data_IF_144391376440
#
_entry.id   IF_144391376440
#
_cell.length_a   1.000
_cell.length_b   1.000
_cell.length_c   1.000
_cell.angle_alpha   90.00
_cell.angle_beta   90.00
_cell.angle_gamma   90.00
#
_symmetry.space_group_name_H-M   'P 1'
#
loop_
_entity.id
_entity.type
_entity.pdbx_description
1 polymer ?
#
# COMPACT_ATOMS: atom_id res chain seq x y z
N UNK A 1 14.96 -23.86 9.10
CA UNK A 1 15.67 -22.44 9.27
C UNK A 1 14.89 -21.68 10.92
N UNK A 2 16.00 -21.59 11.64
CA UNK A 2 15.57 -21.07 13.09
C UNK A 2 16.33 -19.99 13.68
N UNK A 3 17.08 -19.00 12.87
CA UNK A 3 17.56 -17.61 13.02
C UNK A 3 15.96 -16.64 14.03
N UNK A 4 16.42 -16.37 15.21
CA UNK A 4 15.75 -15.65 15.99
C UNK A 4 15.33 -14.51 15.04
N UNK A 5 13.99 -13.74 15.57
CA UNK A 5 13.75 -12.38 15.63
C UNK A 5 14.38 -11.48 16.16
N UNK A 6 15.36 -10.46 16.42
CA UNK A 6 15.78 -9.71 17.33
C UNK A 6 15.44 -8.39 17.58
N UNK A 7 14.80 -7.92 16.32
CA UNK A 7 14.43 -6.75 16.83
C UNK A 7 13.16 -6.65 16.03
N UNK A 8 12.51 -7.16 14.71
CA UNK A 8 11.05 -6.94 14.40
C UNK A 8 10.89 -7.59 13.12
N UNK A 9 9.53 -7.73 12.88
CA UNK A 9 9.64 -8.02 11.63
C UNK A 9 8.52 -7.41 10.63
N UNK A 10 8.89 -7.19 9.11
CA UNK A 10 8.07 -6.97 7.83
C UNK A 10 7.45 -8.21 7.40
N UNK A 11 6.09 -8.48 7.39
CA UNK A 11 5.87 -9.92 7.08
C UNK A 11 5.53 -9.11 5.77
N UNK A 12 5.34 -9.88 4.38
CA UNK A 12 4.76 -9.75 3.18
C UNK A 12 4.24 -10.71 2.29
N UNK A 13 2.81 -10.50 2.68
CA UNK A 13 2.25 -11.76 2.38
C UNK A 13 1.34 -11.59 0.61
N UNK A 14 1.75 -12.88 -0.07
CA UNK A 14 0.64 -12.87 -1.62
C UNK A 14 -0.06 -14.15 -1.09
N UNK A 15 -1.42 -14.60 -0.34
CA UNK A 15 -2.24 -15.54 -0.92
C UNK A 15 -3.11 -15.62 -1.73
N UNK A 16 -3.23 -16.60 -2.40
CA UNK A 16 -4.03 -17.29 -3.56
C UNK A 16 -4.98 -18.27 -3.14
N UNK A 17 -6.48 -17.78 -3.81
CA UNK A 17 -7.74 -18.74 -3.43
C UNK A 17 -7.99 -18.58 -5.20
N UNK A 18 -8.74 -20.04 -5.55
CA UNK A 18 -9.23 -19.93 -6.66
C UNK A 18 -8.46 -18.52 -8.01
N UNK A 19 -7.40 -18.68 -7.97
CA UNK A 19 -6.44 -18.06 -9.17
C UNK A 19 -6.68 -16.88 -8.76
N UNK A 20 -7.06 -16.03 -7.50
CA UNK A 20 -7.18 -14.37 -7.30
C UNK A 20 -5.74 -14.34 -5.77
N UNK A 21 -5.09 -13.46 -6.19
CA UNK A 21 -4.36 -13.12 -5.09
C UNK A 21 -4.52 -11.80 -4.45
N UNK A 22 -4.65 -12.40 -3.23
CA UNK A 22 -4.56 -10.79 -2.01
C UNK A 22 -3.38 -10.86 -1.83
N UNK A 23 -2.72 -9.43 -1.55
CA UNK A 23 -1.11 -9.06 -0.76
C UNK A 23 -1.55 -8.12 0.27
N UNK A 24 -0.88 -8.51 1.36
CA UNK A 24 -0.38 -7.20 2.41
C UNK A 24 0.49 -7.63 3.15
N UNK A 25 1.03 -6.10 3.86
CA UNK A 25 2.14 -6.16 4.49
C UNK A 25 1.69 -5.55 5.85
N UNK A 26 2.28 -6.35 7.20
CA UNK A 26 2.14 -6.41 8.24
C UNK A 26 3.60 -6.00 8.75
N UNK A 27 3.52 -4.80 10.13
CA UNK A 27 4.68 -4.85 10.84
C UNK A 27 5.14 -4.75 12.00
N UNK A 28 5.63 -5.72 12.84
CA UNK A 28 5.74 -5.51 14.28
C UNK A 28 6.99 -5.53 14.57
N UNK A 29 7.43 -4.86 15.73
CA UNK A 29 8.41 -4.70 16.73
C UNK A 29 8.51 -5.24 17.74
N UNK A 30 10.06 -6.01 18.15
CA UNK A 30 10.30 -6.48 19.57
C UNK A 30 10.22 -5.13 20.82
N UNK A 31 10.68 -4.00 20.21
CA UNK A 31 10.87 -2.90 20.65
C UNK A 31 10.94 -1.74 20.08
N UNK A 32 10.51 -0.55 20.41
CA UNK A 32 10.06 1.32 19.84
C UNK A 32 11.38 1.09 18.84
N UNK A 33 10.85 1.21 17.41
CA UNK A 33 11.46 1.32 16.75
C UNK A 33 12.56 2.65 15.85
N UNK A 34 11.96 3.69 16.97
CA UNK A 34 11.86 5.01 17.01
C UNK A 34 11.31 5.84 15.70
N UNK A 35 11.59 7.17 15.81
CA UNK A 35 10.61 8.54 15.15
C UNK A 35 11.05 8.56 13.77
N UNK A 36 12.66 8.10 13.39
CA UNK A 36 12.69 8.09 11.88
C UNK A 36 12.06 7.08 10.85
N UNK A 37 11.93 5.69 11.84
CA UNK A 37 11.43 4.68 11.08
C UNK A 37 9.80 4.83 11.20
N UNK A 38 9.41 5.53 12.16
CA UNK A 38 7.68 6.17 11.92
C UNK A 38 7.15 7.01 11.34
N UNK A 39 8.30 7.81 11.11
CA UNK A 39 8.04 8.53 10.24
C UNK A 39 7.85 8.21 8.63
N UNK A 40 8.85 7.42 8.31
CA UNK A 40 8.70 6.67 7.09
C UNK A 40 8.08 5.72 7.05
N UNK A 41 6.97 4.81 7.90
CA UNK A 41 6.02 4.22 7.74
C UNK A 41 4.45 4.96 7.97
N UNK A 42 4.48 6.09 8.67
CA UNK A 42 3.64 7.28 7.83
C UNK A 42 3.36 7.89 6.79
N UNK A 43 5.11 7.74 6.45
CA UNK A 43 4.77 8.58 4.95
C UNK A 43 4.42 7.78 3.72
N UNK A 44 4.35 6.18 3.98
CA UNK A 44 3.89 5.18 3.47
C UNK A 44 2.41 4.88 3.07
N UNK A 45 2.24 5.00 4.36
CA UNK A 45 0.55 5.10 4.82
C UNK A 45 -0.09 6.04 4.07
N UNK A 46 0.12 6.60 4.11
CA UNK A 46 -0.34 8.57 3.24
C UNK A 46 0.03 7.98 1.92
N UNK A 47 0.88 7.62 1.48
CA UNK A 47 1.49 7.54 -0.24
C UNK A 47 -0.15 6.38 -0.35
N UNK A 48 0.38 5.22 -0.02
CA UNK A 48 -1.02 4.48 -0.12
C UNK A 48 -2.14 4.53 -0.40
N UNK A 49 -2.78 5.87 0.45
CA UNK A 49 -4.04 5.73 0.48
C UNK A 49 -4.14 6.87 -0.55
N UNK A 50 -3.23 7.54 -1.06
CA UNK A 50 -3.25 8.63 -2.01
C UNK A 50 -3.69 8.16 -3.29
N UNK A 51 -2.73 7.14 -3.34
CA UNK A 51 -2.78 5.63 -4.67
C UNK A 51 -4.09 5.26 -4.67
N UNK A 52 -4.70 4.58 -3.55
CA UNK A 52 -6.07 4.19 -3.25
C UNK A 52 -7.16 4.97 -3.76
N UNK A 53 -7.27 6.35 -3.77
CA UNK A 53 -8.64 7.37 -3.92
C UNK A 53 -8.00 7.56 -4.98
N UNK A 54 -7.12 7.58 -5.39
CA UNK A 54 -6.86 7.86 -7.23
C UNK A 54 -6.98 6.93 -8.04
N UNK A 55 -7.03 5.33 -7.68
CA UNK A 55 -7.18 4.55 -8.49
C UNK A 55 -8.78 4.41 -8.42
N UNK A 56 -9.48 5.29 -9.18
CA UNK A 56 -11.28 5.12 -9.07
C UNK A 56 -11.62 5.10 -10.72
N UNK A 57 -12.89 4.60 -11.32
CA UNK A 57 -13.34 4.51 -12.37
C UNK A 57 -13.22 5.64 -13.28
N UNK A 58 -12.88 5.35 -14.42
CA UNK A 58 -11.92 6.59 -15.18
C UNK A 58 -11.04 7.45 -15.14
N UNK A 59 -10.26 6.82 -14.13
CA UNK A 59 -8.87 6.93 -14.01
C UNK A 59 -7.72 6.44 -15.01
N UNK A 60 -6.67 6.23 -14.99
CA UNK A 60 -5.68 5.54 -15.00
C UNK A 60 -4.20 5.19 -14.23
N UNK A 61 -3.88 4.12 -14.36
CA UNK A 61 -2.88 3.72 -13.48
C UNK A 61 -1.71 4.03 -13.09
N UNK A 62 -1.66 5.28 -14.52
CA UNK A 62 -0.45 6.13 -14.18
C UNK A 62 -1.26 7.73 -13.63
N UNK A 63 -2.17 7.70 -13.71
CA UNK A 63 -2.88 8.80 -12.97
C UNK A 63 -2.63 8.38 -10.86
N UNK A 64 -3.07 7.62 -11.21
CA UNK A 64 -2.96 6.76 -9.62
C UNK A 64 -1.51 6.39 -9.09
N UNK A 65 -0.87 6.05 -10.06
CA UNK A 65 1.19 6.36 -9.60
C UNK A 65 0.94 8.03 -9.29
N UNK A 66 1.03 8.59 -10.47
CA UNK A 66 1.28 10.13 -10.41
C UNK A 66 0.78 10.77 -8.94
N UNK A 67 -0.20 10.17 -8.11
CA UNK A 67 -0.37 10.98 -6.98
C UNK A 67 0.21 10.24 -6.22
N UNK A 68 0.81 8.75 -6.01
CA UNK A 68 1.70 8.78 -5.01
C UNK A 68 2.73 9.24 -5.15
N UNK A 69 3.52 9.44 -6.77
CA UNK A 69 4.36 10.38 -6.94
C UNK A 69 4.23 11.83 -5.74
N UNK A 70 3.72 12.43 -6.13
CA UNK A 70 2.68 13.69 -5.42
C UNK A 70 3.07 13.78 -4.47
N UNK A 71 2.23 12.57 -3.79
CA UNK A 71 2.38 12.34 -2.24
C UNK A 71 4.18 11.62 -1.32
N UNK A 72 4.92 11.04 -1.62
CA UNK A 72 5.83 10.51 -2.06
C UNK A 72 6.95 12.29 -1.67
N UNK A 73 6.58 12.90 -2.46
CA UNK A 73 7.24 14.47 -2.78
C UNK A 73 7.01 15.48 -1.47
N UNK A 74 5.55 15.20 -1.09
CA UNK A 74 5.38 16.03 0.16
C UNK A 74 5.70 15.35 1.39
N UNK A 75 5.93 14.17 1.79
CA UNK A 75 6.36 13.64 2.56
C UNK A 75 7.51 13.51 3.10
N UNK A 76 8.47 14.60 1.94
CA UNK A 76 9.82 14.28 2.05
C UNK A 76 10.95 13.50 1.31
N UNK A 77 9.98 12.40 0.25
CA UNK A 77 10.82 11.62 0.03
C UNK A 77 10.64 11.09 -1.53
N UNK A 78 10.83 12.07 -2.08
CA UNK A 78 10.58 12.32 -3.57
C UNK A 78 11.11 11.22 -4.42
N UNK A 79 12.15 10.58 -4.22
CA UNK A 79 12.41 9.55 -5.35
C UNK A 79 12.72 8.29 -4.59
N UNK A 80 11.50 7.85 -3.73
CA UNK A 80 12.27 6.45 -3.15
C UNK A 80 10.73 5.61 -3.97
N UNK A 81 10.19 6.43 -5.29
CA UNK A 81 9.11 5.55 -6.22
C UNK A 81 10.01 4.75 -6.79
N UNK A 82 11.24 5.43 -7.18
CA UNK A 82 12.11 5.09 -8.37
C UNK A 82 12.86 3.83 -7.91
N UNK A 83 12.98 2.99 -6.26
CA UNK A 83 13.55 2.33 -5.96
C UNK A 83 13.16 0.75 -6.36
N UNK A 84 11.70 0.94 -6.06
CA UNK A 84 11.03 -0.23 -6.21
C UNK A 84 9.53 -0.07 -6.91
N UNK A 85 9.29 -1.43 -7.47
CA UNK A 85 7.53 -1.06 -8.30
C UNK A 85 6.25 -0.70 -7.07
N UNK A 86 5.51 0.29 -7.53
CA UNK A 86 4.60 1.06 -6.67
C UNK A 86 3.54 -0.38 -6.37
N UNK A 87 2.96 -1.05 -7.22
CA UNK A 87 2.04 -2.00 -7.33
C UNK A 87 1.52 -1.60 -8.78
N UNK A 88 0.00 -2.16 -8.79
CA UNK A 88 -0.57 -2.08 -9.82
C UNK A 88 -1.93 -2.46 -9.46
N UNK A 89 -2.46 -2.99 -10.87
CA UNK A 89 -3.51 -4.09 -11.16
C UNK A 89 -3.01 -5.38 -10.39
N UNK A 90 -4.85 -6.05 -9.76
CA UNK A 90 -3.81 -7.45 -9.64
C UNK A 90 -5.32 -8.03 -9.57
N UNK A 91 -5.17 -9.29 -9.44
CA UNK A 91 -6.35 -10.81 -9.81
C UNK A 91 -6.00 -11.87 -9.85
N UNK A 92 -5.91 -12.29 -10.77
CA UNK A 92 -5.11 -13.27 -11.47
C UNK A 92 -3.63 -13.82 -11.30
N UNK A 93 -3.01 -12.84 -10.99
CA UNK A 93 -1.53 -12.48 -10.70
C UNK A 93 -1.11 -11.57 -9.01
N UNK A 94 -0.27 -11.75 -8.76
CA UNK A 94 0.12 -10.84 -7.84
C UNK A 94 0.22 -9.56 -7.93
N UNK A 95 0.81 -9.23 -9.51
CA UNK A 95 0.43 -7.80 -10.41
C UNK A 95 0.52 -8.31 -11.34
N UNK A 96 -0.68 -7.90 -12.23
CA UNK A 96 -1.45 -7.80 -13.32
C UNK A 96 -0.91 -7.12 -14.16
N UNK A 97 -0.79 -5.82 -13.90
CA UNK A 97 -0.01 -4.80 -14.48
C UNK A 97 0.19 -4.26 -13.12
N UNK A 98 1.92 -3.53 -13.79
CA UNK A 98 2.69 -2.70 -12.65
C UNK A 98 2.15 -1.12 -13.42
N UNK A 99 1.79 -0.47 -12.41
CA UNK A 99 1.86 0.93 -12.40
C UNK A 99 3.21 1.75 -12.97
N UNK A 100 3.51 2.43 -13.76
CA UNK A 100 4.09 3.05 -14.34
C UNK A 100 3.89 4.69 -15.23
N UNK A 101 4.57 5.76 -15.11
CA UNK A 101 4.46 6.78 -15.74
C UNK A 101 3.83 6.84 -16.81
N UNK A 102 2.72 7.50 -17.01
CA UNK A 102 2.04 7.62 -18.50
C UNK A 102 1.43 6.24 -18.80
N UNK A 103 1.32 5.25 -17.83
CA UNK A 103 0.29 4.16 -18.16
C UNK A 103 -1.59 4.38 -18.10
N UNK A 104 -1.84 3.96 -19.48
CA UNK A 104 -3.15 3.92 -20.06
C UNK A 104 -4.06 3.07 -19.45
N UNK A 105 -3.55 2.28 -19.02
CA UNK A 105 -4.62 0.89 -18.07
C UNK A 105 -5.57 1.86 -17.57
N UNK A 106 -6.98 1.54 -18.04
CA UNK A 106 -7.63 2.33 -17.32
C UNK A 106 -8.58 1.55 -15.96
N UNK A 107 -8.67 2.44 -15.24
CA UNK A 107 -9.28 1.83 -13.42
C UNK A 107 -10.84 1.81 -14.04
N UNK A 108 -11.28 0.73 -13.78
CA UNK A 108 -12.66 0.66 -13.63
C UNK A 108 -13.36 -0.38 -12.41
N UNK A 109 -14.74 -0.25 -11.70
CA UNK A 109 -15.08 -0.47 -10.81
C UNK A 109 -15.14 -2.11 -11.11
N UNK A 110 -15.07 -2.55 -9.62
CA UNK A 110 -14.49 -4.08 -9.17
C UNK A 110 -13.59 -4.26 -9.69
N UNK A 111 -12.37 -4.01 -10.07
CA UNK A 111 -11.18 -4.33 -10.40
C UNK A 111 -10.46 -4.35 -8.59
N UNK A 112 -9.34 -5.20 -9.11
CA UNK A 112 -8.47 -5.09 -7.57
C UNK A 112 -7.34 -5.05 -7.65
N UNK A 113 -7.01 -4.42 -6.74
CA UNK A 113 -5.83 -3.51 -7.08
C UNK A 113 -4.57 -3.20 -6.03
N UNK A 114 -3.53 -3.50 -6.00
CA UNK A 114 -2.43 -3.91 -4.32
C UNK A 114 -1.53 -2.74 -4.69
N UNK A 115 -1.64 -1.68 -3.88
CA UNK A 115 -0.55 -0.58 -3.86
C UNK A 115 0.29 -0.47 -3.10
N UNK A 116 1.66 -0.66 -2.86
CA UNK A 116 2.52 -0.94 -2.00
C UNK A 116 4.05 -0.06 -1.67
N UNK A 117 3.79 1.17 -1.64
CA UNK A 117 4.44 2.05 -1.31
C UNK A 117 5.66 1.83 -0.26
N UNK A 118 6.75 1.83 -0.28
CA UNK A 118 7.96 1.95 0.16
C UNK A 118 9.11 2.99 0.16
N UNK A 119 9.66 3.00 1.53
CA UNK A 119 10.83 3.89 1.61
C UNK A 119 11.34 3.29 2.58
N UNK A 120 12.46 3.34 2.20
CA UNK A 120 14.11 2.12 2.72
C UNK A 120 13.99 1.74 4.13
N UNK A 121 13.30 0.59 4.64
CA UNK A 121 13.08 0.07 5.96
C UNK A 121 11.64 -0.12 6.19
N UNK A 122 10.35 0.37 5.57
CA UNK A 122 9.05 0.54 5.91
C UNK A 122 8.26 0.26 4.60
N UNK A 123 7.20 0.06 4.69
CA UNK A 123 6.32 -0.36 3.65
C UNK A 123 4.87 -0.16 4.00
N UNK A 124 3.93 0.17 3.18
CA UNK A 124 2.01 0.07 3.37
C UNK A 124 1.79 -0.55 2.26
N UNK A 125 0.89 -1.80 2.21
CA UNK A 125 0.48 -2.69 1.45
C UNK A 125 -1.00 -3.19 1.68
N UNK A 126 -1.99 -3.13 1.03
CA UNK A 126 -3.06 -4.23 1.39
C UNK A 126 -3.63 -4.12 -0.24
N UNK A 127 -4.28 -5.04 -0.31
CA UNK A 127 -5.22 -5.37 -1.42
C UNK A 127 -6.81 -4.78 -1.58
N UNK A 128 -6.84 -4.06 -2.70
CA UNK A 128 -8.37 -3.36 -2.38
C UNK A 128 -9.24 -3.57 -3.81
N UNK A 129 -10.79 -3.50 -3.91
CA UNK A 129 -11.52 -3.22 -5.04
C UNK A 129 -11.40 -1.83 -5.31
N UNK A 130 -11.55 -1.33 -6.11
CA UNK A 130 -12.23 0.00 -6.59
C UNK A 130 -13.63 -0.09 -6.63
N UNK A 131 -14.15 1.11 -5.93
CA UNK A 131 -15.82 0.88 -5.92
C UNK A 131 -15.94 2.12 -6.97
N UNK A 132 -16.86 2.25 -6.60
CA UNK A 132 -17.91 3.56 -7.29
C UNK A 132 -17.69 4.94 -6.09
N UNK A 133 -17.74 4.84 -5.23
CA UNK A 133 -17.90 5.78 -3.76
C UNK A 133 -16.15 6.20 -3.66
N UNK A 134 -15.45 4.78 -3.64
CA UNK A 134 -13.97 5.00 -2.95
C UNK A 134 -13.51 3.43 -2.83
N UNK A 135 -12.08 3.09 -2.12
CA UNK A 135 -11.78 1.85 -2.48
C UNK A 135 -12.32 1.10 -0.96
N UNK A 136 -12.50 -0.67 -1.64
CA UNK A 136 -12.88 -0.78 -0.39
C UNK A 136 -11.33 -2.09 -0.36
N UNK A 137 -11.09 -2.10 1.12
CA UNK A 137 -10.35 -2.90 1.42
C UNK A 137 -10.08 -4.14 1.70
N UNK A 138 -9.72 -5.27 1.02
CA UNK A 138 -10.64 -6.91 1.03
C UNK A 138 -9.20 -7.66 1.84
N UNK A 139 -8.26 -7.02 2.45
CA UNK A 139 -7.69 -7.57 3.47
C UNK A 139 -7.62 -6.90 5.06
N UNK A 140 -8.57 -6.19 5.16
CA UNK A 140 -8.21 -6.20 6.80
C UNK A 140 -8.86 -7.36 7.96
N UNK A 141 -8.08 -6.97 8.32
CA UNK A 141 -7.49 -8.20 9.58
C UNK A 141 -8.37 -7.41 11.15
N UNK A 142 -9.19 -7.83 11.24
CA UNK A 142 -9.77 -6.97 12.50
C UNK A 142 -8.86 -7.24 13.91
N UNK A 143 -8.18 -8.02 14.08
CA UNK A 143 -7.53 -8.13 15.31
C UNK A 143 -6.01 -7.43 14.80
N UNK A 144 -5.62 -6.81 13.80
CA UNK A 144 -4.33 -5.65 13.38
C UNK A 144 -4.88 -4.57 13.96
N UNK A 145 -4.17 -4.20 14.43
CA UNK A 145 -4.67 -2.44 15.03
C UNK A 145 -4.59 -1.90 13.35
N UNK A 146 -5.31 -0.52 13.38
CA UNK A 146 -5.59 0.06 12.02
C UNK A 146 -5.75 1.74 12.72
N UNK A 147 -5.07 2.74 11.69
CA UNK A 147 -5.55 3.83 12.10
C UNK A 147 -6.33 5.00 10.89
N UNK A 148 -7.02 5.83 11.32
CA UNK A 148 -7.18 6.32 10.15
C UNK A 148 -5.95 7.17 9.47
N UNK A 149 -6.14 7.44 8.32
CA UNK A 149 -5.06 8.03 7.61
C UNK A 149 -5.68 8.92 6.84
N UNK A 150 -5.36 10.43 7.16
CA UNK A 150 -5.65 11.04 5.47
C UNK A 150 -5.58 11.23 4.28
N UNK A 151 -6.39 11.11 3.61
CA UNK A 151 -6.20 11.17 2.18
C UNK A 151 -6.86 12.02 1.45
N UNK A 152 -6.34 12.35 0.12
CA UNK A 152 -7.48 13.65 -0.34
C UNK A 152 -8.93 13.18 -0.96
N UNK A 153 -9.93 13.57 -0.31
CA UNK A 153 -11.34 13.54 -0.49
C UNK A 153 -11.73 12.57 0.89
N UNK A 154 -10.99 12.71 1.97
CA UNK A 154 -11.05 11.85 3.10
C UNK A 154 -10.20 11.61 4.04
N UNK A 155 -10.26 10.44 4.53
CA UNK A 155 -9.52 9.50 5.43
C UNK A 155 -10.23 7.96 4.92
N UNK A 156 -8.94 6.82 5.62
CA UNK A 156 -9.02 6.09 4.83
C UNK A 156 -8.20 5.05 6.00
N UNK A 157 -8.86 3.79 7.02
CA UNK A 157 -8.40 3.24 7.68
C UNK A 157 -7.26 1.94 6.92
N UNK A 158 -6.14 2.38 8.02
CA UNK A 158 -4.91 1.79 7.17
C UNK A 158 -4.68 1.25 8.43
N UNK A 159 -3.79 -0.17 8.37
CA UNK A 159 -2.87 -0.86 9.01
C UNK A 159 -1.78 -0.15 9.80
N UNK A 160 -1.83 -0.07 11.27
CA UNK A 160 -0.77 0.45 11.81
C UNK A 160 0.16 -0.77 12.02
N UNK A 161 1.75 -0.13 12.28
CA UNK A 161 2.62 -0.94 13.07
C UNK A 161 2.44 -1.21 14.46
N UNK A 162 2.74 -2.54 15.11
CA UNK A 162 2.91 -2.83 16.33
C UNK A 162 3.76 -3.26 16.88
N UNK A 163 3.80 -2.89 18.30
CA UNK A 163 5.12 -3.03 19.46
C UNK A 163 4.76 -4.03 20.06
N UNK A 164 4.97 -5.22 20.27
CA UNK A 164 4.74 -6.17 20.96
C UNK A 164 4.72 -6.23 22.54
#
# INVERSE_FOLDING_TARGET
TGTAIEKGAMVVVTAERWGIHLSCTRTAWLMDPGQDWRGRFEACRRVEAAMMRAARPGATLGDALRKGIEAYAREGFPKEWELHHQGGLAGYAPREVFARPGDFTEVAAGQLHAWNPTIRGAKSEDSFLVGEDGPEVVTVDPTWPSETVAAPGGSLERPAAVVL
#
